data_IF_310687433573
#
_entry.id   IF_310687433573
#
_cell.length_a   1.000
_cell.length_b   1.000
_cell.length_c   1.000
_cell.angle_alpha   90.00
_cell.angle_beta   90.00
_cell.angle_gamma   90.00
#
_symmetry.space_group_name_H-M   'P 1'
#
loop_
_entity.id
_entity.type
_entity.pdbx_description
1 polymer ?
#
# COMPACT_ATOMS: atom_id res chain seq x y z
N UNK A 1 6.43 6.82 -6.59
CA UNK A 1 5.36 8.19 -6.34
C UNK A 1 4.37 7.17 -5.00
N UNK A 2 3.46 7.63 -4.19
CA UNK A 2 2.73 7.61 -2.84
C UNK A 2 1.33 7.49 -3.88
N UNK A 3 0.48 6.15 -3.89
CA UNK A 3 -1.04 5.56 -4.23
C UNK A 3 -1.51 6.65 -3.32
N UNK A 4 -2.53 6.69 -4.40
CA UNK A 4 -3.61 7.57 -3.41
C UNK A 4 -5.17 6.87 -3.76
N UNK A 5 -6.23 6.45 -2.67
CA UNK A 5 -7.67 6.35 -3.44
C UNK A 5 -8.12 7.36 -4.83
N UNK A 6 -8.73 6.11 -5.57
CA UNK A 6 -9.09 6.72 -6.96
C UNK A 6 -10.12 5.66 -7.31
N UNK A 7 -10.54 6.13 -8.20
CA UNK A 7 -11.59 5.04 -9.17
C UNK A 7 -10.97 3.62 -9.66
N UNK A 8 -9.33 3.59 -9.88
CA UNK A 8 -8.72 2.40 -10.03
C UNK A 8 -7.80 1.53 -8.58
N UNK A 9 -7.44 2.66 -7.70
CA UNK A 9 -7.01 2.26 -6.80
C UNK A 9 -7.96 2.49 -5.18
N UNK A 10 -8.28 1.49 -4.64
CA UNK A 10 -8.35 2.00 -3.14
C UNK A 10 -7.44 1.17 -2.16
N UNK A 11 -7.06 2.55 -1.37
CA UNK A 11 -5.91 2.46 -0.45
C UNK A 11 -7.22 2.52 0.70
N UNK A 12 -6.54 1.64 2.13
CA UNK A 12 -7.68 1.44 3.43
C UNK A 12 -5.92 1.47 3.86
N UNK A 13 -6.40 2.40 5.16
CA UNK A 13 -5.50 1.97 6.27
C UNK A 13 -6.83 2.11 7.73
N UNK A 14 -6.35 0.51 8.12
CA UNK A 14 -7.47 -0.25 9.04
C UNK A 14 -6.49 -0.11 10.45
N UNK A 15 -6.66 0.74 11.41
CA UNK A 15 -6.15 0.50 12.79
C UNK A 15 -6.60 -0.85 13.61
N UNK A 16 -5.94 -1.57 14.09
CA UNK A 16 -6.16 -2.72 14.59
C UNK A 16 -6.15 -2.01 15.94
N UNK A 17 -5.07 -1.63 16.70
CA UNK A 17 -4.68 -1.69 18.11
C UNK A 17 -3.86 -0.02 18.01
N UNK A 18 -3.85 0.43 18.98
CA UNK A 18 -2.37 1.45 18.98
C UNK A 18 -1.10 1.46 18.40
N UNK A 19 -0.89 0.48 18.49
CA UNK A 19 0.86 0.10 17.62
C UNK A 19 0.40 -1.11 16.49
N UNK A 20 -0.78 -1.21 16.26
CA UNK A 20 -0.85 -1.92 15.26
C UNK A 20 -1.88 -1.76 13.74
N UNK A 21 -1.81 -1.21 12.51
CA UNK A 21 -2.19 -1.05 11.79
C UNK A 21 -2.19 -2.18 10.28
N UNK A 22 -3.29 -2.43 9.94
CA UNK A 22 -3.23 -3.00 8.62
C UNK A 22 -3.80 -1.99 7.38
N UNK A 23 -2.52 -2.33 6.32
CA UNK A 23 -2.40 -1.73 5.06
C UNK A 23 -3.29 -2.23 3.99
N UNK A 24 -4.38 -1.80 3.16
CA UNK A 24 -4.39 -2.53 2.27
C UNK A 24 -4.49 -1.80 0.92
N UNK A 25 -3.96 -2.36 -0.82
CA UNK A 25 -4.18 -1.74 -1.60
C UNK A 25 -5.09 -2.66 -2.58
N UNK A 26 -6.16 -2.18 -2.61
CA UNK A 26 -6.80 -3.27 -3.78
C UNK A 26 -6.74 -2.55 -5.54
N UNK A 27 -6.85 -2.90 -6.23
CA UNK A 27 -6.24 -2.60 -8.00
C UNK A 27 -7.25 -2.68 -8.68
N UNK A 28 -8.32 -2.41 -9.25
CA UNK A 28 -9.42 -2.59 -9.79
C UNK A 28 -9.20 -2.26 -11.60
N UNK A 29 -9.79 -3.57 -11.85
CA UNK A 29 -9.66 -3.26 -13.59
C UNK A 29 -8.28 -3.40 -13.86
N UNK A 30 -7.28 -4.21 -13.22
CA UNK A 30 -5.88 -4.54 -13.97
C UNK A 30 -5.57 -4.24 -14.90
N UNK A 31 -4.40 -3.41 -15.56
CA UNK A 31 -4.12 -3.15 -16.29
C UNK A 31 -2.87 -3.40 -16.91
N UNK A 32 -1.89 -3.66 -18.07
CA UNK A 32 -0.73 -3.87 -18.03
C UNK A 32 -0.07 -2.98 -17.75
N UNK A 33 -0.34 -1.43 -16.92
CA UNK A 33 0.29 -0.53 -16.47
C UNK A 33 0.80 -0.81 -15.03
N UNK A 34 -0.02 -1.61 -14.47
CA UNK A 34 -0.10 -2.00 -13.06
C UNK A 34 1.03 -2.81 -12.49
N UNK A 35 1.64 -3.91 -13.57
CA UNK A 35 2.55 -4.52 -13.40
C UNK A 35 3.87 -4.05 -12.57
N UNK A 36 4.21 -4.48 -12.11
CA UNK A 36 5.55 -3.93 -11.22
C UNK A 36 5.40 -4.60 -9.66
N UNK A 37 6.75 -3.70 -9.01
CA UNK A 37 7.07 -3.51 -8.09
C UNK A 37 6.63 -2.26 -6.77
N UNK A 38 5.83 -3.24 -5.86
CA UNK A 38 4.87 -1.84 -4.92
C UNK A 38 5.54 -2.02 -3.67
N UNK A 39 5.91 -1.29 -3.40
CA UNK A 39 6.34 -0.65 -1.93
C UNK A 39 5.64 -0.25 -0.92
N UNK A 40 5.12 -1.24 0.43
CA UNK A 40 4.89 -0.75 1.53
C UNK A 40 5.56 0.13 2.72
N UNK A 41 5.42 1.14 3.00
CA UNK A 41 6.07 2.00 3.97
C UNK A 41 5.08 2.19 4.96
N UNK A 42 5.85 1.92 6.02
CA UNK A 42 5.33 2.14 7.94
C UNK A 42 6.54 2.91 8.32
N UNK A 43 5.96 4.09 8.91
CA UNK A 43 6.59 4.93 9.65
C UNK A 43 6.29 5.40 10.41
N UNK A 44 6.79 5.64 12.14
CA UNK A 44 6.79 6.28 12.78
C UNK A 44 7.80 7.31 13.49
N UNK A 45 8.05 7.34 14.89
CA UNK A 45 9.02 8.60 15.29
C UNK A 45 10.01 7.89 15.64
N UNK A 46 10.62 6.51 15.26
CA UNK A 46 11.56 6.01 15.66
C UNK A 46 12.31 5.79 14.34
N UNK A 47 11.14 5.62 13.12
CA UNK A 47 11.97 5.57 11.35
C UNK A 47 11.13 4.43 11.14
N UNK A 48 11.25 4.48 9.85
CA UNK A 48 10.49 3.86 8.62
C UNK A 48 11.39 2.00 8.70
N UNK A 49 10.46 1.70 8.15
CA UNK A 49 10.68 0.09 7.17
C UNK A 49 9.72 0.48 6.00
N UNK A 50 10.21 -0.29 4.97
CA UNK A 50 9.81 -0.46 3.65
C UNK A 50 9.81 -2.56 3.41
N UNK A 51 8.38 -3.24 3.09
CA UNK A 51 8.10 -4.03 2.47
C UNK A 51 8.20 -4.16 0.76
N UNK A 52 8.79 -4.69 0.04
CA UNK A 52 8.20 -4.69 -1.39
C UNK A 52 7.90 -6.12 -1.84
N UNK A 53 6.83 -6.18 -2.52
CA UNK A 53 6.26 -7.02 -3.29
C UNK A 53 6.12 -6.94 -4.80
N UNK A 54 6.15 -8.13 -5.68
CA UNK A 54 6.61 -7.87 -7.35
C UNK A 54 4.79 -8.29 -7.82
N UNK A 55 4.14 -7.58 -8.32
CA UNK A 55 2.99 -8.02 -8.85
C UNK A 55 3.40 -8.57 -10.45
N UNK A 56 3.34 -9.57 -11.05
CA UNK A 56 3.34 -10.35 -12.41
C UNK A 56 2.03 -10.80 -13.19
#
# INVERSE_FOLDING_TARGET
>A
SMIISSGQYDVQTIPKSPFKTRMILTIRHLQAGDFGTYTCAAKNSLGEVNFSIRLY
#
